data_IF_652079833219
#
_entry.id   IF_652079833219
#
_cell.length_a   1.000
_cell.length_b   1.000
_cell.length_c   1.000
_cell.angle_alpha   90.00
_cell.angle_beta   90.00
_cell.angle_gamma   90.00
#
_symmetry.space_group_name_H-M   'P 1'
#
loop_
_entity.id
_entity.type
_entity.pdbx_description
1 polymer ?
#
# COMPACT_ATOMS: atom_id res chain seq x y z
N UNK A 1 -17.50 28.65 -10.44
CA UNK A 1 -16.51 27.91 -9.19
C UNK A 1 -15.37 27.84 -9.27
N UNK A 2 -14.48 28.21 -8.25
CA UNK A 2 -12.89 28.68 -7.95
C UNK A 2 -12.70 26.74 -7.86
N UNK A 3 -12.03 26.62 -8.60
CA UNK A 3 -11.01 25.17 -7.87
C UNK A 3 -9.74 25.93 -7.13
N UNK A 4 -10.18 25.12 -5.66
CA UNK A 4 -9.77 25.38 -4.54
C UNK A 4 -8.18 24.64 -5.16
N UNK A 5 -7.28 25.06 -5.00
CA UNK A 5 -6.32 24.02 -5.14
C UNK A 5 -5.73 24.02 -3.67
N UNK A 6 -6.00 22.99 -3.21
CA UNK A 6 -5.72 22.06 -1.86
C UNK A 6 -3.73 21.88 -2.20
N UNK A 7 -3.25 23.27 -1.64
CA UNK A 7 -1.32 23.18 -1.35
C UNK A 7 -1.20 22.16 0.00
N UNK A 8 -0.85 20.87 -0.87
CA UNK A 8 -0.37 19.62 -0.48
C UNK A 8 0.99 20.16 0.38
N UNK A 9 1.32 20.76 1.35
CA UNK A 9 2.46 21.29 2.13
C UNK A 9 2.19 20.69 3.42
N UNK A 10 2.31 19.23 3.13
CA UNK A 10 2.81 18.06 4.24
C UNK A 10 4.00 18.63 5.10
N UNK A 11 3.26 18.38 6.15
CA UNK A 11 4.02 18.77 7.48
C UNK A 11 5.14 17.55 7.45
N UNK A 12 6.43 17.86 6.45
CA UNK A 12 7.44 17.21 6.18
C UNK A 12 8.44 17.70 7.52
N UNK A 13 9.44 16.37 8.01
CA UNK A 13 10.29 17.02 9.26
C UNK A 13 11.16 18.05 8.31
N UNK A 14 11.14 18.89 9.23
CA UNK A 14 12.30 20.28 8.77
C UNK A 14 13.04 19.73 7.80
N UNK A 15 13.49 20.53 6.47
CA UNK A 15 14.18 20.27 5.56
C UNK A 15 15.53 19.88 6.03
N UNK A 16 16.43 20.54 7.30
CA UNK A 16 17.12 20.17 7.94
C UNK A 16 16.95 18.83 9.35
N UNK A 17 15.98 18.31 9.71
CA UNK A 17 15.86 17.67 10.43
C UNK A 17 15.75 16.07 9.60
N UNK A 18 15.36 15.96 8.12
CA UNK A 18 15.00 14.55 7.05
C UNK A 18 16.22 14.97 6.56
N UNK A 19 17.26 15.75 6.35
CA UNK A 19 18.46 15.77 5.83
C UNK A 19 19.29 15.10 7.12
N UNK A 20 19.13 15.57 8.58
CA UNK A 20 20.52 14.84 9.38
C UNK A 20 20.15 13.45 9.36
N UNK A 21 18.80 13.31 9.55
CA UNK A 21 18.04 12.06 9.16
C UNK A 21 18.56 10.98 8.35
N UNK A 22 18.32 11.49 6.79
CA UNK A 22 18.60 10.65 5.86
C UNK A 22 20.51 10.38 5.68
N UNK A 23 21.27 11.48 6.71
CA UNK A 23 22.48 11.13 5.97
C UNK A 23 23.08 9.98 7.65
N UNK A 24 22.47 10.42 8.59
CA UNK A 24 22.26 9.18 9.79
C UNK A 24 22.24 7.81 9.32
N UNK A 25 21.12 7.46 8.64
CA UNK A 25 20.42 6.63 7.97
C UNK A 25 21.63 5.61 6.63
N UNK A 26 21.78 6.56 5.71
CA UNK A 26 23.16 6.41 4.94
C UNK A 26 23.84 6.11 5.48
N UNK A 27 24.93 6.66 6.73
CA UNK A 27 25.93 6.64 7.31
C UNK A 27 25.87 4.72 8.04
N UNK A 28 24.89 4.30 8.73
CA UNK A 28 24.63 3.11 9.36
C UNK A 28 24.17 2.18 8.50
N UNK A 29 23.74 2.64 7.24
CA UNK A 29 23.59 1.30 6.04
C UNK A 29 24.87 1.15 5.14
N UNK A 30 25.74 2.61 5.47
CA UNK A 30 27.12 2.44 4.60
C UNK A 30 28.26 1.58 5.69
N UNK A 31 28.09 1.72 6.96
CA UNK A 31 28.48 1.12 7.67
C UNK A 31 27.77 -0.32 7.72
N UNK A 32 26.86 -0.75 7.73
CA UNK A 32 26.50 -1.92 7.91
C UNK A 32 27.23 -3.09 6.58
N UNK A 33 26.96 -2.32 5.16
CA UNK A 33 27.38 -2.82 3.92
C UNK A 33 28.96 -2.97 3.95
N UNK A 34 29.79 -2.06 4.30
CA UNK A 34 31.26 -2.68 4.70
C UNK A 34 31.37 -3.71 5.88
N UNK A 35 30.74 -4.21 6.45
CA UNK A 35 30.90 -5.35 7.60
C UNK A 35 30.09 -6.15 6.95
N UNK A 36 29.04 -6.27 6.16
CA UNK A 36 28.26 -7.50 5.02
C UNK A 36 29.49 -7.98 4.27
N UNK A 37 29.90 -7.11 3.40
CA UNK A 37 30.88 -7.60 2.64
C UNK A 37 32.10 -8.53 3.12
N UNK A 38 32.15 -7.99 4.96
CA UNK A 38 33.15 -8.95 5.50
C UNK A 38 32.97 -10.76 5.79
N UNK A 39 31.37 -10.61 5.87
CA UNK A 39 30.85 -12.00 6.21
C UNK A 39 30.23 -11.94 5.00
N UNK A 40 30.75 -13.36 4.86
CA UNK A 40 29.96 -14.24 3.76
C UNK A 40 28.18 -14.58 3.75
N UNK A 41 27.58 -13.95 4.49
CA UNK A 41 26.64 -14.78 4.79
C UNK A 41 25.53 -13.35 4.72
N UNK A 42 24.41 -13.93 3.62
CA UNK A 42 23.51 -13.06 3.29
C UNK A 42 22.09 -13.63 4.43
N UNK A 43 22.54 -12.36 5.34
CA UNK A 43 21.39 -12.62 6.10
C UNK A 43 20.87 -11.02 5.56
N UNK A 44 19.45 -10.92 5.84
CA UNK A 44 18.72 -10.09 5.66
C UNK A 44 18.62 -9.43 6.87
N UNK A 45 19.53 -8.33 7.42
CA UNK A 45 19.39 -8.22 8.46
C UNK A 45 18.65 -7.59 9.44
N UNK A 46 18.29 -8.06 10.60
CA UNK A 46 17.76 -7.63 11.72
C UNK A 46 18.62 -6.17 11.84
N UNK A 47 18.94 -5.42 10.99
CA UNK A 47 18.64 -3.69 11.10
C UNK A 47 17.66 -3.74 12.22
N UNK A 48 17.61 -2.58 13.17
CA UNK A 48 16.56 -1.91 13.72
C UNK A 48 16.53 -2.71 15.17
N UNK A 49 17.53 -2.82 16.24
CA UNK A 49 16.90 -2.88 17.47
C UNK A 49 17.01 -1.37 18.04
N UNK A 50 17.96 -0.71 18.00
CA UNK A 50 18.22 0.52 18.77
C UNK A 50 17.48 1.89 18.50
N UNK A 51 17.93 2.08 17.00
CA UNK A 51 18.06 3.41 16.44
C UNK A 51 17.00 3.59 15.60
N UNK A 52 16.34 2.53 14.40
CA UNK A 52 15.51 2.64 13.76
C UNK A 52 14.07 2.59 14.42
N UNK A 53 13.80 1.46 15.23
CA UNK A 53 12.83 1.00 16.12
C UNK A 53 12.15 2.76 16.42
N UNK A 54 12.80 3.06 17.48
CA UNK A 54 12.19 4.74 18.05
C UNK A 54 11.91 5.42 16.99
N UNK A 55 13.06 5.84 15.94
CA UNK A 55 12.68 6.27 15.27
C UNK A 55 11.25 6.19 14.07
N UNK A 56 11.15 5.41 13.79
CA UNK A 56 9.94 4.85 12.86
C UNK A 56 8.64 4.71 14.24
N UNK A 57 8.76 4.74 15.15
CA UNK A 57 7.94 4.90 16.63
C UNK A 57 7.52 6.48 16.38
N UNK A 58 8.70 7.28 16.45
CA UNK A 58 8.46 8.76 16.39
C UNK A 58 7.34 8.80 15.31
N UNK A 59 7.96 8.85 13.93
CA UNK A 59 7.31 9.27 12.76
C UNK A 59 5.90 8.38 12.73
N UNK A 60 5.25 7.19 12.88
CA UNK A 60 4.23 6.56 12.95
C UNK A 60 3.33 6.67 13.82
N UNK A 61 3.62 7.32 15.29
CA UNK A 61 3.36 8.00 16.40
C UNK A 61 2.29 9.45 16.22
N UNK A 62 2.90 10.19 15.52
CA UNK A 62 1.92 11.53 15.13
C UNK A 62 0.89 11.24 14.70
N UNK A 63 -0.32 10.88 15.87
CA UNK A 63 -1.78 10.70 15.61
C UNK A 63 -2.65 11.90 14.82
N UNK A 64 -2.01 13.16 15.37
CA UNK A 64 -2.58 14.25 15.00
C UNK A 64 -2.54 14.48 13.39
N UNK A 65 -1.47 14.11 13.01
CA UNK A 65 -1.15 13.94 11.61
C UNK A 65 -1.76 13.05 10.83
N UNK A 66 -1.90 11.87 11.71
CA UNK A 66 -2.83 10.53 11.05
C UNK A 66 -3.94 11.31 10.62
N UNK A 67 -4.73 11.56 11.80
CA UNK A 67 -6.21 12.00 11.79
C UNK A 67 -6.78 13.55 10.96
N UNK A 68 -5.79 14.15 10.76
CA UNK A 68 -5.50 15.33 10.06
C UNK A 68 -5.34 15.21 8.53
N UNK A 69 -4.55 14.11 8.05
CA UNK A 69 -4.21 14.31 6.67
C UNK A 69 -4.35 12.29 6.16
N UNK A 70 -4.26 12.15 7.18
CA UNK A 70 -4.27 10.39 6.39
C UNK A 70 -5.20 10.30 6.28
N UNK A 71 -6.34 9.84 7.17
CA UNK A 71 -7.43 9.83 7.35
C UNK A 71 -8.94 10.28 6.67
N UNK A 72 -8.88 11.23 6.36
CA UNK A 72 -9.93 12.22 6.21
C UNK A 72 -10.34 11.50 4.56
N UNK A 73 -9.31 11.86 3.57
CA UNK A 73 -9.62 11.31 2.14
C UNK A 73 -10.70 9.90 2.36
N UNK A 74 -10.27 9.54 2.69
CA UNK A 74 -10.97 7.92 3.08
C UNK A 74 -12.49 8.30 3.52
N UNK A 75 -13.14 9.48 4.38
CA UNK A 75 -14.15 9.12 5.13
C UNK A 75 -14.96 9.65 4.34
N UNK A 76 -15.22 9.53 3.43
CA UNK A 76 -16.29 9.63 2.38
C UNK A 76 -17.03 7.90 1.58
N UNK A 77 -18.35 8.84 1.79
CA UNK A 77 -19.08 7.01 0.98
C UNK A 77 -18.38 7.21 -0.64
N UNK A 78 -18.16 5.85 -0.77
CA UNK A 78 -16.99 5.45 -1.79
C UNK A 78 -17.33 4.32 -2.14
N UNK A 79 -18.63 3.54 -1.88
CA UNK A 79 -19.07 2.51 -3.08
C UNK A 79 -18.26 2.26 -4.64
N UNK A 80 -18.28 1.17 -5.29
CA UNK A 80 -17.68 1.46 -6.38
C UNK A 80 -18.85 1.79 -7.27
N UNK A 81 -17.95 2.87 -8.45
CA UNK A 81 -18.67 3.00 -9.47
C UNK A 81 -18.88 5.03 -8.27
N UNK A 82 -19.00 5.01 -7.61
CA UNK A 82 -19.65 6.38 -7.23
C UNK A 82 -18.79 7.24 -7.06
N UNK A 83 -19.06 8.79 -7.29
CA UNK A 83 -17.88 9.83 -7.29
C UNK A 83 -16.88 9.78 -6.19
N UNK A 84 -17.29 9.55 -4.82
CA UNK A 84 -15.81 9.06 -3.89
C UNK A 84 -14.84 7.51 -4.06
N UNK A 85 -15.51 7.23 -4.60
CA UNK A 85 -14.48 5.72 -5.03
C UNK A 85 -13.58 6.23 -6.07
N UNK A 86 -13.76 6.57 -7.00
CA UNK A 86 -13.29 7.37 -8.11
C UNK A 86 -12.28 8.74 -7.36
N UNK A 87 -12.74 9.52 -6.30
CA UNK A 87 -11.95 10.18 -5.30
C UNK A 87 -10.79 9.73 -4.74
N UNK A 88 -11.13 8.58 -4.49
CA UNK A 88 -10.42 7.87 -3.42
C UNK A 88 -9.42 6.99 -3.85
N UNK A 89 -9.56 6.82 -5.44
CA UNK A 89 -8.85 5.50 -6.14
C UNK A 89 -8.03 6.61 -6.47
N UNK A 90 -8.18 7.79 -7.05
CA UNK A 90 -7.28 8.76 -7.44
C UNK A 90 -6.44 9.49 -6.79
N UNK A 91 -6.78 9.79 -5.43
CA UNK A 91 -6.31 10.01 -4.03
C UNK A 91 -4.53 8.59 -3.74
N UNK A 92 -5.07 7.33 -4.00
CA UNK A 92 -4.42 6.14 -3.48
C UNK A 92 -3.34 6.53 -4.39
N UNK A 93 -3.51 6.78 -5.80
CA UNK A 93 -2.68 6.39 -7.14
C UNK A 93 -2.02 7.76 -6.72
N UNK A 94 -2.34 8.77 -6.55
CA UNK A 94 -1.11 9.87 -6.50
C UNK A 94 -0.18 9.69 -5.54
N UNK A 95 -0.87 9.24 -3.88
CA UNK A 95 0.36 9.16 -2.86
C UNK A 95 1.46 7.99 -3.05
N UNK A 96 0.41 7.00 -3.86
CA UNK A 96 2.21 6.18 -4.18
C UNK A 96 2.98 6.52 -5.10
N UNK A 97 2.57 7.20 -6.11
CA UNK A 97 2.94 8.12 -7.50
C UNK A 97 3.94 9.08 -6.45
N UNK A 98 3.75 9.61 -5.84
CA UNK A 98 4.66 10.78 -5.34
C UNK A 98 5.79 10.12 -4.27
N UNK A 99 5.48 8.75 -4.31
CA UNK A 99 6.73 8.07 -3.38
C UNK A 99 7.55 7.26 -4.86
N UNK A 100 7.15 7.71 -5.76
CA UNK A 100 7.71 6.59 -7.11
C UNK A 100 7.74 5.31 -7.07
N UNK A 101 6.75 4.95 -6.28
CA UNK A 101 6.23 3.64 -6.83
C UNK A 101 5.63 3.17 -8.21
N UNK A 102 5.51 1.91 -8.58
CA UNK A 102 4.99 1.63 -9.96
C UNK A 102 3.19 1.25 -8.91
N UNK A 103 2.38 1.83 -9.61
CA UNK A 103 1.06 1.71 -9.40
C UNK A 103 0.65 1.12 -11.07
N UNK A 104 -0.28 0.27 -10.62
CA UNK A 104 -1.11 -0.57 -11.32
C UNK A 104 -2.79 -0.78 -11.45
N UNK A 105 -3.22 -0.52 -12.09
CA UNK A 105 -4.89 -0.92 -11.68
C UNK A 105 -5.43 -1.87 -12.59
N UNK A 106 -6.13 -3.00 -11.90
CA UNK A 106 -6.68 -4.16 -12.31
C UNK A 106 -8.32 -4.17 -12.12
N UNK A 107 -8.89 -3.22 -13.74
CA UNK A 107 -10.18 -3.16 -13.83
C UNK A 107 -10.52 -4.46 -14.45
N UNK A 108 -12.60 -4.25 -13.94
CA UNK A 108 -13.15 -5.36 -14.43
C UNK A 108 -14.16 -4.56 -14.28
N UNK A 109 -15.20 -5.35 -15.43
CA UNK A 109 -16.75 -5.85 -15.14
C UNK A 109 -17.68 -6.57 -14.87
N UNK A 110 -18.10 -6.91 -13.97
CA UNK A 110 -18.55 -8.12 -12.87
C UNK A 110 -20.16 -8.06 -12.83
N UNK A 111 -21.35 -8.79 -13.10
CA UNK A 111 -22.55 -9.01 -13.14
C UNK A 111 -22.77 -8.81 -11.31
N UNK A 112 -23.94 -7.72 -11.24
CA UNK A 112 -24.09 -7.54 -9.71
C UNK A 112 -25.81 -7.37 -9.18
N UNK A 113 -26.19 -7.85 -8.32
CA UNK A 113 -27.94 -7.47 -8.17
C UNK A 113 -28.04 -6.31 -8.56
N UNK A 114 -27.86 -5.21 -9.08
CA UNK A 114 -27.97 -4.24 -9.77
C UNK A 114 -27.54 -3.76 -11.35
N UNK A 115 -26.86 -5.28 -11.73
CA UNK A 115 -26.39 -5.27 -13.06
C UNK A 115 -25.18 -4.91 -13.37
N UNK A 116 -24.54 -4.83 -14.47
CA UNK A 116 -23.10 -4.48 -14.50
C UNK A 116 -22.19 -3.87 -13.75
N UNK A 117 -21.38 -3.73 -13.24
CA UNK A 117 -20.63 -2.67 -11.96
C UNK A 117 -19.12 -2.58 -12.72
N UNK A 118 -18.37 -1.72 -13.27
CA UNK A 118 -16.69 -2.01 -12.77
C UNK A 118 -16.66 -1.90 -11.35
N UNK A 119 -15.24 -2.32 -11.20
CA UNK A 119 -14.57 -2.58 -9.85
C UNK A 119 -12.97 -2.39 -10.33
N UNK A 120 -12.67 -1.44 -9.74
CA UNK A 120 -10.73 -0.97 -10.16
C UNK A 120 -10.15 -1.60 -8.75
N UNK A 121 -9.17 -2.19 -8.77
CA UNK A 121 -8.37 -2.61 -7.38
C UNK A 121 -6.93 -1.39 -7.86
N UNK A 122 -6.36 -1.30 -6.90
CA UNK A 122 -5.34 -0.42 -7.01
C UNK A 122 -3.81 -1.58 -6.65
N UNK A 123 -2.80 -1.56 -7.08
CA UNK A 123 -1.46 -2.61 -6.88
C UNK A 123 -0.34 -1.27 -6.72
N UNK A 124 0.27 -1.29 -5.39
CA UNK A 124 1.33 -0.13 -5.87
C UNK A 124 2.63 -1.15 -5.38
N UNK A 125 3.63 -1.19 -6.04
CA UNK A 125 5.13 -1.71 -5.68
C UNK A 125 6.05 -0.94 -5.68
N UNK A 126 6.97 -1.20 -4.36
CA UNK A 126 8.07 -0.34 -4.66
C UNK A 126 8.89 -0.57 -5.21
N UNK A 127 9.34 -1.66 -5.37
CA UNK A 127 10.65 -2.54 -6.51
C UNK A 127 10.12 -3.24 -7.40
N UNK A 128 9.33 -3.02 -8.29
CA UNK A 128 8.96 -3.92 -9.47
C UNK A 128 9.82 -5.14 -10.14
N UNK A 129 10.83 -4.96 -10.34
CA UNK A 129 11.98 -6.53 -10.41
C UNK A 129 12.18 -6.72 -9.51
N UNK A 130 11.91 -6.67 -7.97
CA UNK A 130 11.98 -8.02 -7.51
C UNK A 130 11.40 -9.25 -7.18
N UNK A 131 11.75 -10.25 -7.36
CA UNK A 131 11.37 -11.80 -7.83
C UNK A 131 10.45 -12.23 -6.81
N UNK A 132 10.23 -11.81 -5.68
CA UNK A 132 9.70 -11.60 -4.09
C UNK A 132 8.41 -10.59 -3.74
N UNK A 133 7.52 -11.08 -2.83
CA UNK A 133 6.48 -9.65 -2.63
C UNK A 133 5.98 -9.77 -1.26
N UNK A 134 6.40 -9.05 -0.41
CA UNK A 134 5.36 -9.24 0.93
C UNK A 134 4.47 -8.69 0.55
N UNK A 135 3.02 -8.68 0.86
CA UNK A 135 1.82 -8.04 0.11
C UNK A 135 0.94 -7.38 1.28
N UNK A 136 0.79 -6.40 1.80
CA UNK A 136 -0.28 -5.93 2.47
C UNK A 136 -1.40 -5.29 1.63
N UNK A 137 -2.43 -5.79 2.48
CA UNK A 137 -4.13 -5.37 1.58
C UNK A 137 -4.72 -4.90 2.33
N UNK A 138 -5.87 -3.72 1.57
CA UNK A 138 -7.17 -3.40 2.19
C UNK A 138 -8.14 -3.45 1.17
N UNK A 139 -9.48 -3.43 2.02
CA UNK A 139 -10.16 -2.60 0.72
C UNK A 139 -10.39 -1.51 0.85
N UNK A 140 -10.80 -0.49 -0.06
CA UNK A 140 -10.85 1.23 -0.71
C UNK A 140 -12.50 1.54 -0.97
N UNK A 141 -13.08 0.16 -0.90
CA UNK A 141 -14.64 0.75 -0.91
C UNK A 141 -15.27 1.13 0.62
N UNK A 142 -16.50 1.23 0.24
CA UNK A 142 -17.48 1.13 1.66
C UNK A 142 -18.52 0.37 1.08
N UNK A 143 -19.53 0.15 2.14
CA UNK A 143 -20.89 -0.58 1.92
C UNK A 143 -21.60 0.54 1.11
N UNK A 144 -22.34 -0.10 -0.08
CA UNK A 144 -23.40 1.44 -0.47
C UNK A 144 -24.85 1.63 0.31
N UNK A 145 -25.02 0.49 1.08
CA UNK A 145 -25.88 0.81 2.55
C UNK A 145 -25.62 0.18 3.86
N UNK A 146 -25.98 1.31 4.65
CA UNK A 146 -26.99 2.36 4.68
C UNK A 146 -26.50 3.33 3.68
N UNK A 147 -26.83 4.78 2.99
CA UNK A 147 -26.80 5.48 2.25
C UNK A 147 -26.06 6.52 3.44
N UNK A 148 -24.60 6.88 3.20
CA UNK A 148 -24.24 8.15 3.40
C UNK A 148 -23.00 7.18 4.41
N UNK A 149 -23.02 5.69 4.70
CA UNK A 149 -22.13 5.31 5.46
C UNK A 149 -20.40 5.54 4.78
N UNK A 150 -19.70 5.93 5.42
CA UNK A 150 -18.07 6.15 5.49
C UNK A 150 -17.40 4.92 5.58
N UNK A 151 -17.76 3.70 6.31
CA UNK A 151 -16.67 2.38 6.74
C UNK A 151 -15.43 3.13 7.08
N UNK A 152 -15.64 3.44 8.42
CA UNK A 152 -14.66 4.17 9.24
C UNK A 152 -13.37 3.60 9.43
N UNK A 153 -13.56 2.04 10.42
CA UNK A 153 -12.95 0.82 10.06
C UNK A 153 -12.73 -0.35 9.40
N UNK A 154 -13.97 0.09 8.19
CA UNK A 154 -14.27 -1.01 7.28
C UNK A 154 -14.08 -0.42 5.67
N UNK A 155 -12.85 0.06 5.17
CA UNK A 155 -11.79 0.21 5.55
C UNK A 155 -11.30 1.01 5.35
N UNK A 156 -11.72 2.69 6.10
CA UNK A 156 -10.65 3.50 5.67
C UNK A 156 -9.61 3.71 6.66
N UNK A 157 -10.02 3.26 7.95
CA UNK A 157 -8.23 3.38 8.62
C UNK A 157 -7.54 2.46 8.58
N UNK A 158 -7.85 0.95 7.90
CA UNK A 158 -6.63 -0.08 6.94
C UNK A 158 -5.87 1.36 5.89
N UNK A 159 -7.06 1.55 4.71
CA UNK A 159 -6.39 2.42 3.89
C UNK A 159 -5.50 3.28 4.21
N UNK A 160 -5.72 4.37 5.69
CA UNK A 160 -5.08 5.14 5.52
C UNK A 160 -3.54 5.00 6.51
N UNK A 161 -3.28 3.90 7.14
CA UNK A 161 -2.41 2.68 7.55
C UNK A 161 -1.11 2.65 6.18
N UNK A 162 -1.87 1.90 5.53
CA UNK A 162 -0.93 1.57 4.26
C UNK A 162 0.02 2.87 3.22
N UNK A 163 -1.32 3.56 3.49
CA UNK A 163 -0.48 5.06 2.77
C UNK A 163 0.61 5.57 3.75
N UNK A 164 -0.21 5.64 4.81
CA UNK A 164 0.80 6.53 6.11
C UNK A 164 2.60 5.49 6.06
N UNK A 165 2.08 4.23 6.15
CA UNK A 165 3.37 3.08 6.19
C UNK A 165 4.26 3.14 4.78
N UNK A 166 3.82 3.55 4.27
CA UNK A 166 4.12 3.96 2.90
C UNK A 166 5.21 5.13 2.61
N UNK A 167 4.58 5.90 2.75
CA UNK A 167 5.25 7.16 3.23
C UNK A 167 6.22 7.33 4.36
N UNK A 168 6.48 6.39 5.75
CA UNK A 168 7.58 6.47 6.97
C UNK A 168 8.22 5.32 6.14
N UNK A 169 8.10 4.50 5.50
CA UNK A 169 8.91 3.30 5.24
C UNK A 169 9.82 3.36 3.34
N UNK A 170 9.57 4.55 2.89
CA UNK A 170 9.86 4.71 1.47
C UNK A 170 11.52 4.83 1.60
N UNK A 171 11.97 5.64 2.38
CA UNK A 171 13.21 5.89 2.40
C UNK A 171 13.96 4.53 2.53
N UNK A 172 13.94 4.38 3.36
CA UNK A 172 14.30 2.68 4.00
C UNK A 172 14.05 1.85 2.91
N UNK A 173 12.74 1.40 2.46
CA UNK A 173 12.57 0.68 1.36
C UNK A 173 13.67 1.12 -0.13
N UNK A 174 13.62 2.42 0.17
CA UNK A 174 14.67 2.69 -1.45
C UNK A 174 16.02 2.08 -1.49
N UNK A 175 16.64 2.02 -0.30
CA UNK A 175 18.14 1.67 -0.02
C UNK A 175 18.27 0.78 0.13
N UNK A 176 17.48 -0.51 0.93
CA UNK A 176 17.50 -1.79 0.77
C UNK A 176 17.14 -2.54 -0.58
N UNK A 177 18.53 -2.67 -1.35
CA UNK A 177 18.37 -3.35 -2.40
C UNK A 177 17.98 -5.27 -2.15
N UNK A 178 17.05 -5.77 -2.83
CA UNK A 178 16.63 -7.26 -2.03
C UNK A 178 15.77 -7.68 -2.98
N UNK A 179 15.60 -9.29 -3.21
CA UNK A 179 15.30 -9.64 -4.28
C UNK A 179 13.74 -9.90 -3.50
N UNK A 180 13.44 -9.24 -2.76
CA UNK A 180 12.06 -9.15 -1.39
C UNK A 180 11.82 -7.81 -1.28
N UNK A 181 10.62 -7.28 -2.11
CA UNK A 181 9.35 -5.88 -2.65
C UNK A 181 8.34 -5.77 -1.27
N UNK A 182 8.33 -4.96 -1.19
CA UNK A 182 6.83 -4.63 -0.40
C UNK A 182 5.71 -4.21 -1.60
N UNK A 183 4.69 -4.76 -1.13
CA UNK A 183 3.86 -4.43 -2.48
C UNK A 183 2.81 -3.98 -1.82
N UNK A 184 1.94 -3.19 -1.96
CA UNK A 184 -0.05 -2.94 -1.10
C UNK A 184 -0.97 -2.95 -2.39
N UNK A 185 -1.97 -3.32 -2.06
CA UNK A 185 -2.85 -3.82 -2.64
C UNK A 185 -3.66 -3.09 -2.08
N UNK A 186 -4.82 -2.40 -3.02
CA UNK A 186 -6.05 -1.42 -2.31
C UNK A 186 -7.31 -2.42 -3.01
N UNK A 187 -8.16 -3.32 -2.59
CA UNK A 187 -8.95 -3.87 -3.55
C UNK A 187 -10.68 -3.06 -3.74
N UNK A 188 -11.13 -3.21 -4.59
CA UNK A 188 -12.34 -2.84 -4.65
C UNK A 188 -13.47 -3.49 -4.94
N UNK A 189 -14.46 -3.18 -4.12
CA UNK A 189 -15.39 -4.19 -3.91
C UNK A 189 -15.48 -5.62 -3.15
N UNK A 190 -15.00 -5.56 -2.00
CA UNK A 190 -14.82 -6.10 -0.81
C UNK A 190 -17.18 -6.48 -0.83
N UNK A 191 -17.08 -5.12 -0.50
CA UNK A 191 -18.97 -5.41 0.07
C UNK A 191 -19.92 -6.13 -0.96
N UNK A 192 -20.42 -6.91 -0.45
CA UNK A 192 -21.67 -7.01 -0.91
C UNK A 192 -22.46 -5.74 -0.94
N UNK A 193 -22.90 -5.48 -2.25
CA UNK A 193 -23.82 -4.27 -2.81
C UNK A 193 -25.07 -4.33 -2.24
N UNK A 194 -25.67 -5.60 -2.03
CA UNK A 194 -27.01 -6.12 -1.30
C UNK A 194 -27.03 -6.70 -0.48
N UNK A 195 -26.67 -8.14 -0.33
CA UNK A 195 -27.24 -9.11 0.65
C UNK A 195 -25.43 -10.24 0.61
N UNK A 196 -24.73 -10.16 1.54
CA UNK A 196 -23.90 -11.20 1.19
C UNK A 196 -24.12 -12.41 0.57
N UNK A 197 -23.43 -12.91 -0.42
CA UNK A 197 -23.67 -13.74 -0.70
C UNK A 197 -22.31 -14.19 -1.67
N UNK A 198 -21.97 -15.92 -2.01
CA UNK A 198 -20.70 -16.19 -3.03
C UNK A 198 -20.48 -15.17 -4.21
N UNK A 199 -21.49 -14.59 -4.70
CA UNK A 199 -21.45 -13.86 -6.09
C UNK A 199 -21.25 -12.63 -5.47
N UNK A 200 -22.47 -12.04 -4.61
CA UNK A 200 -22.35 -10.29 -4.38
C UNK A 200 -21.48 -10.41 -2.76
N UNK A 201 -20.02 -10.81 -3.40
CA UNK A 201 -19.50 -10.17 -2.11
C UNK A 201 -17.66 -10.00 -3.04
N UNK A 202 -16.55 -9.95 -2.83
CA UNK A 202 -15.07 -9.98 -2.48
C UNK A 202 -15.03 -10.07 -4.69
N UNK A 203 -15.47 -8.90 -5.21
CA UNK A 203 -15.26 -8.54 -6.58
C UNK A 203 -14.08 -8.65 -7.04
N UNK A 204 -13.30 -7.45 -6.39
CA UNK A 204 -12.05 -7.04 -7.01
C UNK A 204 -11.09 -8.17 -6.44
N UNK A 205 -11.02 -9.05 -5.44
CA UNK A 205 -9.83 -9.99 -4.72
C UNK A 205 -10.13 -11.15 -5.75
N UNK A 206 -11.39 -11.72 -5.83
CA UNK A 206 -11.53 -12.98 -6.98
C UNK A 206 -10.96 -13.12 -8.43
N UNK A 207 -11.35 -11.98 -8.54
CA UNK A 207 -10.97 -11.37 -9.82
C UNK A 207 -9.18 -11.35 -10.05
N UNK A 208 -8.68 -10.26 -9.18
CA UNK A 208 -6.66 -10.23 -9.16
C UNK A 208 -6.20 -11.27 -8.63
N UNK A 209 -7.22 -12.61 -8.07
CA UNK A 209 -6.66 -13.66 -7.54
C UNK A 209 -6.71 -14.78 -8.45
N UNK A 210 -7.25 -14.65 -9.48
CA UNK A 210 -7.55 -15.73 -10.98
C UNK A 210 -6.50 -15.35 -11.86
N UNK A 211 -6.77 -13.60 -11.94
CA UNK A 211 -5.34 -12.73 -12.70
C UNK A 211 -4.10 -13.66 -12.88
N UNK A 212 -3.67 -13.12 -10.90
CA UNK A 212 -2.71 -13.76 -9.96
C UNK A 212 -1.89 -15.15 -10.47
N UNK A 213 -3.14 -15.85 -10.56
CA UNK A 213 -3.18 -17.64 -10.37
C UNK A 213 -2.97 -18.13 -12.21
N UNK A 214 -2.77 -17.34 -13.31
CA UNK A 214 -2.83 -17.79 -14.18
C UNK A 214 -1.77 -16.49 -15.08
N UNK A 215 -1.22 -15.87 -14.36
CA UNK A 215 -0.13 -15.24 -14.92
C UNK A 215 0.87 -15.75 -14.51
N UNK A 216 2.07 -16.06 -15.48
CA UNK A 216 3.80 -16.09 -15.07
C UNK A 216 4.43 -14.83 -14.70
N UNK A 217 5.36 -14.86 -13.79
CA UNK A 217 5.74 -13.51 -12.76
C UNK A 217 6.87 -13.40 -14.08
N UNK A 218 7.12 -11.98 -14.49
CA UNK A 218 8.58 -11.49 -15.48
C UNK A 218 9.73 -12.03 -15.03
N UNK A 219 9.93 -11.73 -13.55
CA UNK A 219 11.24 -11.66 -12.81
C UNK A 219 11.56 -13.05 -12.39
N UNK A 220 10.53 -14.06 -12.35
CA UNK A 220 10.29 -15.51 -12.30
C UNK A 220 9.48 -16.71 -13.16
N UNK A 221 9.91 -16.48 -13.87
CA UNK A 221 9.14 -17.56 -14.58
C UNK A 221 8.83 -18.38 -14.18
N UNK A 222 9.39 -19.16 -13.36
CA UNK A 222 8.89 -20.54 -12.20
C UNK A 222 7.59 -20.55 -11.87
N UNK A 223 6.80 -18.98 -11.61
CA UNK A 223 6.24 -18.87 -10.68
C UNK A 223 5.18 -18.40 -11.10
N UNK A 224 3.47 -18.53 -11.01
CA UNK A 224 2.93 -17.53 -10.94
C UNK A 224 3.22 -16.58 -10.27
N UNK A 225 2.17 -15.24 -10.72
CA UNK A 225 2.27 -13.74 -9.83
C UNK A 225 2.09 -14.54 -8.22
N UNK A 226 0.59 -15.07 -8.26
CA UNK A 226 0.61 -15.55 -6.98
C UNK A 226 1.54 -15.97 -5.99
N UNK A 227 2.23 -17.17 -6.79
CA UNK A 227 3.53 -17.72 -5.76
C UNK A 227 4.68 -16.88 -5.69
N UNK A 228 4.66 -15.59 -6.18
CA UNK A 228 5.80 -14.64 -5.50
C UNK A 228 5.15 -14.28 -4.62
N UNK A 229 4.22 -14.02 -4.23
CA UNK A 229 4.03 -14.01 -2.53
C UNK A 229 4.46 -14.63 -1.79
N UNK A 230 4.85 -13.92 -0.62
CA UNK A 230 5.93 -14.87 0.83
C UNK A 230 4.71 -14.46 1.63
N UNK A 231 4.56 -15.34 2.79
CA UNK A 231 4.12 -15.30 4.39
C UNK A 231 5.64 -15.13 5.14
N UNK A 232 4.23 -14.71 6.02
CA UNK A 232 5.92 -14.49 7.69
C UNK A 232 6.47 -16.08 7.52
N UNK A 233 6.19 -16.72 7.69
CA UNK A 233 6.62 -18.57 7.73
C UNK A 233 8.16 -18.85 6.64
N UNK A 234 8.08 -17.84 5.37
CA UNK A 234 9.28 -18.29 4.24
C UNK A 234 10.28 -17.20 4.57
N UNK A 235 10.42 -16.08 5.40
CA UNK A 235 11.09 -14.89 5.48
C UNK A 235 11.70 -16.00 6.51
N UNK A 236 13.19 -16.04 5.87
CA UNK A 236 14.45 -16.60 7.24
C UNK A 236 14.90 -15.22 7.64
N UNK A 237 15.15 -14.80 9.09
CA UNK A 237 15.91 -13.69 9.85
C UNK A 237 17.32 -14.47 9.58
#
# INVERSE_FOLDING_TARGET
MTLLAFSLTLALPSPSQGRELRNRLEAALQSYNNTAAQSNEQRCPVIMGDFVLPFLTSLMSNMDAFKSVELPPFLIPRYPQSPGNIQVRQYIKLAFQSLDWNVEEDMSIQNTPFGPVQFVNIIATQQPAAKTRVVLACHYDSKLLPLGFVGAMDSAVPCAILVNLARQLNVLLRFLQSDITLQMVFFDGEEALWVPTPTDSLYGSRNLAAIWQNTIDTNDPSRNKLGTIVGFENIKA
#
